data_IF_683784068921
#
_entry.id   IF_683784068921
#
_cell.length_a   1.000
_cell.length_b   1.000
_cell.length_c   1.000
_cell.angle_alpha   90.00
_cell.angle_beta   90.00
_cell.angle_gamma   90.00
#
_symmetry.space_group_name_H-M   'P 1'
#
loop_
_entity.id
_entity.type
_entity.pdbx_description
1 polymer ?
#
# COMPACT_ATOMS: atom_id res chain seq x y z
N UNK A 1 26.73 15.53 -5.48
CA UNK A 1 26.17 13.97 -4.43
C UNK A 1 25.10 13.30 -4.83
N UNK A 2 26.44 11.78 -5.46
CA UNK A 2 25.30 11.08 -5.49
C UNK A 2 24.30 10.13 -4.85
N UNK A 3 23.01 10.31 -5.49
CA UNK A 3 21.66 9.38 -4.37
C UNK A 3 21.46 8.41 -5.50
N UNK A 4 21.63 7.07 -5.05
CA UNK A 4 21.33 6.35 -6.04
C UNK A 4 20.09 5.59 -6.45
N UNK A 5 19.75 5.28 -7.88
CA UNK A 5 19.41 4.15 -8.31
C UNK A 5 17.70 3.80 -7.72
N UNK A 6 17.18 3.80 -7.68
CA UNK A 6 16.00 3.22 -8.39
C UNK A 6 14.64 3.43 -9.21
N UNK A 7 14.96 3.35 -10.72
CA UNK A 7 13.56 4.22 -11.77
C UNK A 7 12.55 3.27 -11.95
N UNK A 8 11.84 3.39 -11.29
CA UNK A 8 10.48 3.32 -11.86
C UNK A 8 9.57 5.14 -10.79
N UNK A 9 9.45 5.64 -11.64
CA UNK A 9 8.73 7.04 -11.20
C UNK A 9 7.69 6.47 -10.34
N UNK A 10 7.64 6.83 -9.35
CA UNK A 10 5.85 7.77 -8.70
C UNK A 10 5.75 8.81 -9.04
N UNK A 11 6.15 9.12 -10.74
CA UNK A 11 5.14 10.73 -10.85
C UNK A 11 3.87 9.88 -11.57
N UNK A 12 3.19 10.03 -10.47
CA UNK A 12 1.61 9.29 -10.76
C UNK A 12 1.31 9.59 -9.45
N UNK A 13 0.24 10.89 -10.10
CA UNK A 13 -1.16 11.12 -9.11
C UNK A 13 -0.83 11.75 -7.61
N UNK A 14 -0.14 13.09 -7.57
CA UNK A 14 -0.70 13.71 -7.03
C UNK A 14 -2.01 14.42 -7.47
N UNK A 15 -3.16 13.94 -7.19
CA UNK A 15 -4.55 13.89 -7.40
C UNK A 15 -4.75 15.64 -6.35
N UNK A 16 -3.89 16.09 -6.21
CA UNK A 16 -4.54 17.41 -5.28
C UNK A 16 -5.76 18.21 -5.81
N UNK A 17 -6.30 18.50 -4.70
CA UNK A 17 -7.94 19.48 -5.28
C UNK A 17 -8.89 18.61 -5.05
N UNK A 18 -9.33 17.55 -4.40
CA UNK A 18 -10.64 17.51 -4.04
C UNK A 18 -10.73 15.95 -3.27
N UNK A 19 -9.97 14.80 -3.40
CA UNK A 19 -9.71 13.49 -3.25
C UNK A 19 -10.39 13.30 -1.43
N UNK A 20 -11.42 13.26 -1.49
CA UNK A 20 -12.00 12.82 -0.41
C UNK A 20 -11.26 11.28 0.32
N UNK A 21 -10.62 11.79 1.48
CA UNK A 21 -9.48 10.86 2.18
C UNK A 21 -10.60 9.53 2.64
N UNK A 22 -10.32 8.21 2.26
CA UNK A 22 -10.67 7.16 2.75
C UNK A 22 -10.09 7.12 4.14
N UNK A 23 -10.64 7.25 5.17
CA UNK A 23 -10.22 7.06 6.83
C UNK A 23 -10.88 5.63 7.24
N UNK A 24 -12.34 5.42 6.44
CA UNK A 24 -13.23 4.34 6.90
C UNK A 24 -12.43 2.87 7.22
N UNK A 25 -11.82 2.49 8.25
CA UNK A 25 -10.95 1.33 8.50
C UNK A 25 -11.88 0.27 7.59
N UNK A 26 -13.09 -0.23 7.78
CA UNK A 26 -13.36 -1.30 7.02
C UNK A 26 -13.47 -1.76 5.26
N UNK A 27 -13.64 -0.40 5.19
CA UNK A 27 -13.54 -0.04 3.65
C UNK A 27 -11.43 -0.48 3.26
N UNK A 28 -10.90 0.29 3.99
CA UNK A 28 -9.65 -0.29 4.03
C UNK A 28 -8.73 -1.63 4.25
N UNK A 29 -9.81 -2.05 5.04
CA UNK A 29 -9.34 -3.68 4.99
C UNK A 29 -9.63 -4.26 3.62
N UNK A 30 -10.86 -4.29 3.82
CA UNK A 30 -11.39 -4.93 2.48
C UNK A 30 -10.15 -4.46 0.99
N UNK A 31 -10.21 -3.22 1.28
CA UNK A 31 -9.11 -3.20 -0.30
C UNK A 31 -7.71 -3.67 0.38
N UNK A 32 -7.43 -4.00 1.44
CA UNK A 32 -6.05 -4.31 2.05
C UNK A 32 -5.95 -6.15 1.56
N UNK A 33 -7.45 -6.91 2.11
CA UNK A 33 -7.40 -7.91 2.17
C UNK A 33 -7.93 -8.77 0.36
N UNK A 34 -8.16 -7.77 -0.20
CA UNK A 34 -7.87 -7.79 -2.24
C UNK A 34 -6.66 -7.99 -2.23
N UNK A 35 -5.90 -6.84 -2.16
CA UNK A 35 -4.60 -6.99 -2.78
C UNK A 35 -3.45 -8.08 -2.14
N UNK A 36 -3.94 -8.78 -0.96
CA UNK A 36 -3.07 -9.54 -0.20
C UNK A 36 -3.39 -10.88 -0.58
N UNK A 37 -4.93 -11.37 -1.20
CA UNK A 37 -5.47 -12.37 -1.79
C UNK A 37 -5.51 -12.31 -3.32
N UNK A 38 -4.73 -11.06 -3.91
CA UNK A 38 -4.31 -11.29 -5.13
C UNK A 38 -2.49 -11.45 -5.19
N UNK A 39 -2.19 -11.46 -4.56
CA UNK A 39 -0.74 -10.92 -4.07
C UNK A 39 -0.15 -11.87 -3.03
N UNK A 40 -0.49 -13.47 -3.63
CA UNK A 40 0.14 -14.17 -2.67
C UNK A 40 1.21 -14.90 -2.10
N UNK A 41 1.70 -15.10 -3.47
CA UNK A 41 3.24 -14.92 -3.51
C UNK A 41 4.32 -14.14 -2.71
N UNK A 42 3.71 -12.67 -2.64
CA UNK A 42 4.34 -11.41 -2.27
C UNK A 42 4.51 -11.49 -0.65
N UNK A 43 2.94 -12.09 -0.21
CA UNK A 43 2.79 -12.04 0.96
C UNK A 43 3.34 -13.15 1.90
N UNK A 44 3.54 -14.35 0.97
CA UNK A 44 4.70 -15.17 1.52
C UNK A 44 6.05 -14.74 1.66
N UNK A 45 6.70 -14.04 0.58
CA UNK A 45 8.00 -13.46 0.65
C UNK A 45 8.01 -12.51 1.80
N UNK A 46 7.32 -11.78 1.82
CA UNK A 46 7.17 -10.67 3.16
C UNK A 46 7.07 -11.47 4.50
N UNK A 47 6.35 -12.33 4.69
CA UNK A 47 6.35 -13.24 6.58
C UNK A 47 7.46 -13.78 6.11
N UNK A 48 8.64 -14.08 5.03
CA UNK A 48 10.21 -14.10 4.81
C UNK A 48 10.69 -13.73 5.48
N UNK A 49 10.61 -12.47 5.21
CA UNK A 49 11.14 -11.21 6.20
C UNK A 49 11.90 -10.36 4.92
N UNK A 50 11.33 -10.50 3.90
CA UNK A 50 11.16 -9.19 2.57
C UNK A 50 10.23 -8.39 3.09
N UNK A 51 10.89 -7.25 4.32
CA UNK A 51 9.96 -6.16 4.43
C UNK A 51 9.73 -4.97 3.38
N UNK A 52 10.60 -5.01 2.59
CA UNK A 52 10.45 -4.10 1.10
C UNK A 52 8.99 -4.42 0.10
N UNK A 53 8.95 -5.15 0.44
CA UNK A 53 6.98 -5.65 0.10
C UNK A 53 6.57 -5.05 0.99
N UNK A 54 6.31 -4.43 2.35
CA UNK A 54 5.40 -3.49 2.50
C UNK A 54 5.19 -2.39 1.71
N UNK A 55 5.97 -1.67 1.51
CA UNK A 55 6.22 -0.63 0.33
C UNK A 55 5.07 -0.73 -1.53
N UNK A 56 4.94 -2.14 -1.65
CA UNK A 56 4.79 -2.63 -2.45
C UNK A 56 3.11 -2.51 -2.38
N UNK A 57 2.82 -3.54 -1.00
CA UNK A 57 1.48 -4.17 -0.74
C UNK A 57 1.10 -2.14 -0.53
N UNK A 58 1.37 -0.91 0.24
CA UNK A 58 0.92 0.26 0.46
C UNK A 58 0.45 0.61 -1.02
N UNK A 59 1.76 1.19 -2.36
CA UNK A 59 1.34 1.42 -3.30
C UNK A 59 -0.01 0.59 -4.34
N UNK A 60 -0.58 -0.76 -4.20
CA UNK A 60 -1.27 -1.53 -4.55
C UNK A 60 -2.30 -1.19 -3.90
N UNK A 61 -2.61 -0.99 -2.39
CA UNK A 61 -3.24 -0.45 -1.72
C UNK A 61 -3.78 0.88 -2.10
N UNK A 62 -3.33 1.98 -2.55
CA UNK A 62 -3.21 2.95 -2.91
C UNK A 62 -3.86 3.25 -4.26
N UNK A 63 -3.29 2.27 -5.21
CA UNK A 63 -3.44 2.41 -6.85
C UNK A 63 -5.39 1.63 -6.73
N UNK A 64 -5.96 1.09 -5.69
CA UNK A 64 -6.67 0.05 -5.88
C UNK A 64 -8.29 1.18 -5.09
N UNK A 65 -7.44 2.25 -4.40
CA UNK A 65 -8.08 3.19 -4.21
C UNK A 65 -8.46 4.60 -4.48
N UNK A 66 -7.76 4.37 -5.82
CA UNK A 66 -7.20 5.28 -6.48
C UNK A 66 -6.56 6.87 -6.04
N UNK A 67 -5.77 6.36 -5.05
CA UNK A 67 -4.97 7.47 -4.18
C UNK A 67 -5.80 8.10 -2.70
N UNK A 68 -7.09 7.68 -2.75
CA UNK A 68 -7.96 7.91 -1.90
C UNK A 68 -7.56 7.80 -0.69
N UNK A 69 -6.96 6.04 -0.10
CA UNK A 69 -6.87 5.60 1.16
C UNK A 69 -5.91 6.75 1.81
N UNK A 70 -6.53 6.85 2.94
CA UNK A 70 -5.41 7.55 3.88
C UNK A 70 -4.18 7.11 4.47
N UNK A 71 -2.89 7.66 4.65
CA UNK A 71 -1.78 6.71 4.47
C UNK A 71 -1.08 6.36 5.36
N UNK A 72 -2.03 7.25 6.79
CA UNK A 72 -1.94 6.53 8.24
C UNK A 72 -2.49 5.35 8.89
N UNK A 73 -3.77 5.50 8.23
CA UNK A 73 -4.77 4.27 8.79
C UNK A 73 -4.52 3.61 7.69
N UNK A 74 -4.32 3.57 6.18
CA UNK A 74 -3.71 2.28 5.73
C UNK A 74 -2.44 1.83 5.81
N UNK A 75 -1.23 2.48 6.52
CA UNK A 75 0.05 1.40 6.95
C UNK A 75 -0.37 0.75 8.28
N UNK A 76 -0.82 1.69 9.40
CA UNK A 76 -1.29 0.83 10.55
C UNK A 76 -1.93 -0.56 10.19
N UNK A 77 -3.45 -0.80 9.70
CA UNK A 77 -3.91 -2.26 8.95
C UNK A 77 -3.50 -3.13 8.46
N UNK A 78 -2.51 -2.63 6.98
CA UNK A 78 -1.72 -3.51 6.62
C UNK A 78 -0.83 -4.15 7.23
N UNK A 79 -0.36 -3.61 8.30
CA UNK A 79 1.05 -3.86 8.92
C UNK A 79 0.14 -4.50 9.56
N UNK A 80 -0.80 -4.60 10.44
CA UNK A 80 -1.50 -5.23 11.65
C UNK A 80 -2.04 -6.66 10.60
N UNK A 81 -2.12 -6.53 9.42
CA UNK A 81 -2.82 -7.89 8.51
C UNK A 81 -1.39 -8.55 8.07
N UNK A 82 -0.46 -7.97 7.91
CA UNK A 82 0.51 -8.38 7.21
C UNK A 82 1.64 -9.29 8.49
N UNK A 83 1.32 -8.99 9.86
CA UNK A 83 1.65 -9.49 11.42
C UNK A 83 1.21 -10.43 11.72
N UNK A 84 0.21 -10.82 11.36
CA UNK A 84 -0.89 -12.28 11.67
C UNK A 84 -0.61 -13.33 10.62
#
# INVERSE_FOLDING_TARGET
>A
EEMYKTGKDPDAVVKEKGVVQISDEDTLIKAIDDVLSKNPKEVSDYKEGREKLFGFFVGQVMKATKGQANPQVLNKLLKERLSK
#
